data_IF_200536458006
#
_entry.id   IF_200536458006
#
_cell.length_a   1.000
_cell.length_b   1.000
_cell.length_c   1.000
_cell.angle_alpha   90.00
_cell.angle_beta   90.00
_cell.angle_gamma   90.00
#
_symmetry.space_group_name_H-M   'P 1'
#
loop_
_entity.id
_entity.type
_entity.pdbx_description
1 polymer ?
#
# COMPACT_ATOMS: atom_id res chain seq x y z
N UNK A 1 -3.12 -139.44 21.62
CA UNK A 1 -3.50 -138.17 21.34
C UNK A 1 -4.57 -137.45 21.70
N UNK A 2 -6.25 -137.44 21.71
CA UNK A 2 -6.71 -136.62 22.40
C UNK A 2 -6.72 -136.15 23.55
N UNK A 3 -6.36 -136.03 24.24
CA UNK A 3 -5.31 -135.32 25.45
C UNK A 3 -4.43 -134.37 25.32
N UNK A 4 -3.47 -134.50 24.42
CA UNK A 4 -3.12 -133.75 23.68
C UNK A 4 -3.45 -132.35 23.25
N UNK A 5 -4.11 -133.01 22.48
CA UNK A 5 -5.01 -132.63 21.31
C UNK A 5 -5.85 -131.29 21.81
N UNK A 6 -6.52 -131.87 23.10
CA UNK A 6 -7.45 -130.82 23.89
C UNK A 6 -6.79 -129.94 24.82
N UNK A 7 -5.20 -130.18 25.10
CA UNK A 7 -4.10 -129.20 26.13
C UNK A 7 -4.08 -128.29 24.87
N UNK A 8 -3.71 -128.46 23.34
CA UNK A 8 -3.46 -127.46 23.00
C UNK A 8 -4.51 -126.25 22.30
N UNK A 9 -6.02 -126.75 22.25
CA UNK A 9 -7.03 -126.31 22.18
C UNK A 9 -6.93 -125.52 23.33
N UNK A 10 -6.95 -125.49 24.78
CA UNK A 10 -7.00 -125.16 25.83
C UNK A 10 -5.92 -123.74 26.27
N UNK A 11 -4.61 -124.38 25.02
CA UNK A 11 -3.89 -122.60 25.35
C UNK A 11 -4.08 -122.01 24.41
N UNK A 12 -4.85 -122.51 23.07
CA UNK A 12 -5.18 -121.40 22.31
C UNK A 12 -6.24 -120.66 22.52
N UNK A 13 -7.38 -121.45 23.16
CA UNK A 13 -8.23 -120.65 23.23
C UNK A 13 -7.87 -119.40 24.62
N UNK A 14 -7.03 -119.91 25.46
CA UNK A 14 -6.05 -119.01 26.13
C UNK A 14 -5.28 -117.90 25.34
N UNK A 15 -4.71 -118.01 24.37
CA UNK A 15 -4.48 -116.92 23.80
C UNK A 15 -5.09 -115.92 23.03
N UNK A 16 -6.53 -116.81 22.89
CA UNK A 16 -7.15 -115.66 21.80
C UNK A 16 -8.28 -115.62 22.73
N UNK A 17 -7.98 -115.30 24.40
CA UNK A 17 -9.24 -114.85 25.17
C UNK A 17 -7.82 -113.27 25.21
N UNK A 18 -6.21 -113.68 25.89
CA UNK A 18 -5.51 -112.96 26.26
C UNK A 18 -5.95 -112.11 24.92
N UNK A 19 -5.71 -111.86 23.77
CA UNK A 19 -5.66 -110.87 22.84
C UNK A 19 -7.09 -110.75 22.63
N UNK A 20 -8.21 -111.53 22.80
CA UNK A 20 -9.46 -110.76 22.42
C UNK A 20 -9.69 -109.77 23.51
N UNK A 21 -9.13 -109.81 24.94
CA UNK A 21 -8.97 -108.42 25.89
C UNK A 21 -7.87 -107.49 25.67
N UNK A 22 -6.80 -107.74 24.69
CA UNK A 22 -6.11 -107.00 24.46
C UNK A 22 -6.28 -105.46 23.25
N UNK A 23 -7.41 -106.68 22.22
CA UNK A 23 -8.00 -105.49 21.33
C UNK A 23 -9.25 -104.96 21.61
N UNK A 24 -9.50 -105.24 23.04
CA UNK A 24 -10.64 -104.16 23.68
C UNK A 24 -10.04 -103.21 24.29
N UNK A 25 -9.09 -103.70 24.82
CA UNK A 25 -8.20 -102.48 25.75
C UNK A 25 -7.79 -101.83 24.64
N UNK A 26 -6.93 -101.90 23.35
CA UNK A 26 -6.66 -101.04 22.05
C UNK A 26 -7.93 -100.32 21.70
N UNK A 27 -8.91 -101.20 21.41
CA UNK A 27 -10.17 -100.51 20.98
C UNK A 27 -10.29 -99.22 22.12
N UNK A 28 -10.60 -99.09 22.99
CA UNK A 28 -10.94 -98.42 24.44
C UNK A 28 -9.91 -97.24 23.89
N UNK A 29 -8.65 -97.18 23.79
CA UNK A 29 -7.75 -96.02 23.42
C UNK A 29 -7.82 -95.79 22.66
N UNK A 30 -8.04 -96.75 21.86
CA UNK A 30 -8.85 -95.78 20.35
C UNK A 30 -9.37 -94.63 20.36
N UNK A 31 -11.26 -94.96 20.76
CA UNK A 31 -11.89 -94.66 21.21
C UNK A 31 -11.54 -92.92 21.95
N UNK A 32 -10.54 -93.27 22.82
CA UNK A 32 -10.10 -92.22 23.75
C UNK A 32 -9.45 -91.33 22.95
N UNK A 33 -8.47 -91.64 22.09
CA UNK A 33 -7.39 -91.01 21.26
C UNK A 33 -8.51 -90.16 20.53
N UNK A 34 -9.42 -90.77 19.59
CA UNK A 34 -10.16 -90.32 18.65
C UNK A 34 -11.01 -88.71 19.67
N UNK A 35 -11.36 -88.76 20.91
CA UNK A 35 -12.34 -87.89 21.64
C UNK A 35 -11.10 -86.74 22.22
N UNK A 36 -9.90 -87.24 21.94
CA UNK A 36 -8.82 -86.35 22.40
C UNK A 36 -8.01 -85.61 21.25
N UNK A 37 -8.20 -86.17 20.10
CA UNK A 37 -8.27 -85.58 19.04
C UNK A 37 -9.30 -84.14 18.51
N UNK A 38 -10.26 -85.27 18.33
CA UNK A 38 -11.20 -84.14 18.50
C UNK A 38 -11.16 -82.73 19.47
N UNK A 39 -11.25 -82.72 20.53
CA UNK A 39 -11.16 -82.06 21.23
C UNK A 39 -9.81 -80.94 21.18
N UNK A 40 -8.68 -81.61 21.01
CA UNK A 40 -7.03 -80.79 20.44
C UNK A 40 -7.96 -79.97 19.11
N UNK A 41 -8.32 -80.34 18.26
CA UNK A 41 -9.28 -79.32 17.35
C UNK A 41 -10.20 -78.70 17.55
N UNK A 42 -11.03 -78.70 18.49
CA UNK A 42 -11.87 -77.71 19.19
C UNK A 42 -11.10 -76.76 19.60
N UNK A 43 -10.21 -76.95 20.60
CA UNK A 43 -9.19 -75.96 21.42
C UNK A 43 -8.67 -75.15 20.23
N UNK A 44 -8.30 -75.51 19.12
CA UNK A 44 -6.95 -75.34 18.25
C UNK A 44 -8.09 -74.17 17.59
N UNK A 45 -9.21 -74.36 16.75
CA UNK A 45 -10.11 -73.77 16.47
C UNK A 45 -10.88 -72.50 17.29
N UNK A 46 -10.89 -72.82 18.70
CA UNK A 46 -10.59 -71.75 19.93
C UNK A 46 -9.54 -70.70 19.92
N UNK A 47 -8.39 -71.27 19.86
CA UNK A 47 -7.37 -70.04 19.67
C UNK A 47 -7.38 -69.55 18.56
N UNK A 48 -7.17 -70.55 17.39
CA UNK A 48 -7.28 -69.24 16.27
C UNK A 48 -8.23 -68.00 16.39
N UNK A 49 -9.19 -68.77 16.78
CA UNK A 49 -10.59 -67.18 16.82
C UNK A 49 -10.05 -66.19 17.98
N UNK A 50 -9.51 -66.72 19.22
CA UNK A 50 -8.60 -65.97 20.11
C UNK A 50 -7.79 -64.90 19.48
N UNK A 51 -6.80 -65.53 18.68
CA UNK A 51 -5.78 -64.78 18.00
C UNK A 51 -6.09 -64.05 16.97
N UNK A 52 -7.43 -64.15 16.65
CA UNK A 52 -7.86 -63.30 15.41
C UNK A 52 -8.16 -62.17 15.90
N UNK A 53 -9.17 -62.40 17.13
CA UNK A 53 -9.68 -61.37 17.84
C UNK A 53 -9.04 -60.52 18.46
N UNK A 54 -7.85 -60.97 18.56
CA UNK A 54 -6.62 -60.27 19.67
C UNK A 54 -5.90 -58.97 18.49
N UNK A 55 -5.80 -59.49 17.50
CA UNK A 55 -4.93 -58.81 16.02
C UNK A 55 -6.18 -57.53 15.79
N UNK A 56 -7.97 -57.90 15.53
CA UNK A 56 -8.61 -56.92 15.96
C UNK A 56 -8.87 -56.48 16.55
N UNK A 57 -8.53 -56.59 17.72
CA UNK A 57 -9.01 -55.33 18.99
C UNK A 57 -7.66 -54.57 18.95
N UNK A 58 -5.80 -54.94 18.59
CA UNK A 58 -4.85 -54.12 18.73
C UNK A 58 -5.37 -53.24 17.85
N UNK A 59 -5.86 -53.37 16.57
CA UNK A 59 -6.16 -52.59 15.27
C UNK A 59 -7.14 -51.21 15.82
N UNK A 60 -8.33 -51.90 16.44
CA UNK A 60 -9.16 -50.95 16.99
C UNK A 60 -8.31 -49.72 18.27
N UNK A 61 -7.40 -50.74 18.83
CA UNK A 61 -6.78 -49.90 19.56
C UNK A 61 -5.69 -49.06 19.63
N UNK A 62 -4.94 -48.41 17.95
CA UNK A 62 -4.27 -47.96 17.46
C UNK A 62 -5.02 -47.05 16.78
N UNK A 63 -6.27 -47.13 16.01
CA UNK A 63 -7.22 -46.46 15.72
C UNK A 63 -7.90 -45.54 16.48
N UNK A 64 -8.69 -46.01 18.08
CA UNK A 64 -8.79 -45.22 19.48
C UNK A 64 -7.61 -43.82 19.46
N UNK A 65 -6.16 -44.49 20.01
CA UNK A 65 -5.10 -44.12 20.22
C UNK A 65 -4.52 -42.22 18.99
N UNK A 66 -5.05 -42.84 17.87
CA UNK A 66 -5.23 -41.87 16.93
C UNK A 66 -6.04 -41.28 16.95
N UNK A 67 -7.12 -41.05 17.42
CA UNK A 67 -8.53 -40.32 17.26
C UNK A 67 -8.15 -39.14 18.57
N UNK A 68 -7.67 -39.63 19.71
CA UNK A 68 -7.54 -39.47 20.82
C UNK A 68 -6.40 -38.30 21.13
N UNK A 69 -5.31 -38.80 19.70
CA UNK A 69 -4.36 -37.79 19.59
C UNK A 69 -5.31 -36.64 18.69
N UNK A 70 -5.74 -36.73 17.66
CA UNK A 70 -6.46 -36.02 16.67
C UNK A 70 -7.22 -34.81 17.70
N UNK A 71 -7.98 -35.60 19.12
CA UNK A 71 -8.79 -34.82 19.76
C UNK A 71 -8.18 -33.85 20.51
N UNK A 72 -7.62 -34.73 21.36
CA UNK A 72 -5.97 -33.67 21.97
C UNK A 72 -5.63 -32.28 21.15
N UNK A 73 -5.12 -32.36 20.18
CA UNK A 73 -4.53 -31.81 18.99
C UNK A 73 -5.28 -30.64 18.57
N UNK A 74 -6.81 -30.72 18.30
CA UNK A 74 -7.80 -30.24 17.76
C UNK A 74 -8.05 -29.45 19.26
N UNK A 75 -8.00 -29.88 20.62
CA UNK A 75 -8.61 -28.94 21.69
C UNK A 75 -7.46 -28.32 21.94
N UNK A 76 -6.31 -28.75 21.78
CA UNK A 76 -5.09 -27.33 22.06
C UNK A 76 -5.16 -26.27 20.61
N UNK A 77 -5.54 -26.51 19.61
CA UNK A 77 -5.44 -25.34 18.84
C UNK A 77 -6.76 -24.83 19.05
N UNK A 78 -8.18 -25.18 19.59
CA UNK A 78 -8.94 -24.69 19.91
C UNK A 78 -8.72 -23.54 21.67
N UNK A 79 -8.14 -24.15 22.34
CA UNK A 79 -7.35 -23.22 23.46
C UNK A 79 -6.49 -21.75 22.57
N UNK A 80 -5.92 -22.06 21.58
CA UNK A 80 -5.01 -20.98 21.67
C UNK A 80 -5.38 -20.04 20.44
N UNK A 81 -6.96 -20.67 19.83
CA UNK A 81 -7.25 -19.46 18.42
C UNK A 81 -8.71 -18.72 19.09
N UNK A 82 -9.37 -19.82 20.18
CA UNK A 82 -10.63 -19.20 20.14
C UNK A 82 -11.33 -19.52 21.01
N UNK A 83 -12.71 -19.49 21.94
CA UNK A 83 -13.54 -20.32 22.57
C UNK A 83 -14.62 -21.13 22.15
N UNK A 84 -14.08 -21.49 20.74
CA UNK A 84 -14.97 -22.62 19.77
C UNK A 84 -14.89 -23.74 20.40
N UNK A 85 -16.29 -24.20 20.11
CA UNK A 85 -16.71 -25.82 21.21
C UNK A 85 -16.61 -26.83 20.00
N UNK A 86 -16.33 -26.29 18.74
CA UNK A 86 -15.89 -27.82 18.15
C UNK A 86 -15.24 -26.82 16.51
N UNK A 87 -14.60 -28.01 16.11
CA UNK A 87 -13.29 -27.31 15.39
C UNK A 87 -13.98 -27.02 14.05
N UNK A 88 -15.67 -27.90 13.59
CA UNK A 88 -16.48 -27.00 12.79
C UNK A 88 -16.85 -25.46 12.90
N UNK A 89 -17.01 -25.27 14.08
CA UNK A 89 -16.90 -23.42 14.31
C UNK A 89 -15.95 -23.01 13.84
N UNK A 90 -14.69 -23.23 14.23
CA UNK A 90 -13.50 -23.04 14.27
C UNK A 90 -13.64 -22.60 12.33
N UNK A 91 -13.40 -23.77 11.87
CA UNK A 91 -13.69 -23.46 10.50
C UNK A 91 -14.41 -22.57 9.41
N UNK A 92 -16.03 -22.76 9.77
CA UNK A 92 -16.64 -21.68 9.56
C UNK A 92 -16.56 -20.21 9.92
N UNK A 93 -16.20 -20.01 11.32
CA UNK A 93 -15.25 -18.63 11.75
C UNK A 93 -14.14 -18.13 10.82
N UNK A 94 -13.12 -19.18 10.34
CA UNK A 94 -11.81 -18.93 9.28
C UNK A 94 -12.60 -18.44 7.70
N UNK A 95 -13.61 -19.48 7.21
CA UNK A 95 -13.97 -19.06 5.91
C UNK A 95 -14.96 -17.65 6.21
N UNK A 96 -15.23 -17.28 7.03
CA UNK A 96 -15.91 -16.08 7.36
C UNK A 96 -15.29 -14.81 7.55
N UNK A 97 -13.98 -15.12 7.88
CA UNK A 97 -12.90 -13.78 8.23
C UNK A 97 -12.02 -13.63 7.00
N UNK A 98 -11.91 -14.82 6.13
CA UNK A 98 -11.35 -14.75 5.17
C UNK A 98 -12.28 -14.31 3.86
N UNK A 99 -13.64 -13.98 3.87
CA UNK A 99 -14.48 -13.86 3.32
C UNK A 99 -14.79 -11.96 3.89
N UNK A 100 -14.42 -12.12 4.96
CA UNK A 100 -14.30 -10.55 5.61
C UNK A 100 -12.74 -9.79 5.34
N UNK A 101 -12.18 -10.25 5.12
CA UNK A 101 -10.78 -9.91 4.99
C UNK A 101 -10.60 -9.89 3.23
N UNK A 102 -11.21 -11.18 2.48
CA UNK A 102 -11.51 -10.06 0.89
C UNK A 102 -12.01 -9.36 0.45
N UNK A 103 -13.64 -9.01 1.05
CA UNK A 103 -14.10 -7.46 1.01
C UNK A 103 -13.55 -6.61 1.47
N UNK A 104 -12.96 -6.62 2.79
CA UNK A 104 -12.51 -5.71 3.26
C UNK A 104 -11.18 -5.33 1.78
N UNK A 105 -10.50 -5.74 1.90
CA UNK A 105 -8.90 -5.84 0.47
C UNK A 105 -9.67 -5.20 -0.61
N UNK A 106 -11.26 -5.45 -1.13
CA UNK A 106 -12.14 -5.15 -2.08
C UNK A 106 -12.37 -3.52 -1.81
N UNK A 107 -12.74 -3.18 -0.57
CA UNK A 107 -13.36 -2.08 -0.55
C UNK A 107 -12.00 -1.22 -0.36
N UNK A 108 -11.12 -1.40 -0.04
CA UNK A 108 -9.74 -0.66 0.21
C UNK A 108 -9.61 -0.18 -1.14
N UNK A 109 -9.36 -1.21 -2.37
CA UNK A 109 -9.11 -0.54 -4.28
C UNK A 109 -9.80 -0.01 -4.46
N UNK A 110 -11.52 0.00 -3.99
CA UNK A 110 -12.28 1.12 -4.10
C UNK A 110 -11.53 2.53 -3.61
N UNK A 111 -11.51 2.33 -2.51
CA UNK A 111 -11.10 3.74 -1.43
C UNK A 111 -9.73 4.12 -2.20
N UNK A 112 -8.53 3.28 -3.13
CA UNK A 112 -7.65 3.95 -3.51
C UNK A 112 -7.80 4.41 -5.26
N UNK A 113 -8.88 4.06 -5.61
CA UNK A 113 -9.09 4.07 -6.70
C UNK A 113 -9.56 5.35 -6.68
N UNK A 114 -11.13 5.84 -6.05
CA UNK A 114 -11.54 7.29 -5.23
C UNK A 114 -10.81 8.52 -5.24
N UNK A 115 -9.92 7.60 -4.63
CA UNK A 115 -8.69 8.80 -3.84
C UNK A 115 -7.64 9.13 -5.41
N UNK A 116 -6.88 8.05 -5.99
CA UNK A 116 -6.68 8.81 -6.88
C UNK A 116 -7.17 9.22 -8.04
N UNK A 117 -8.39 9.24 -8.52
CA UNK A 117 -9.65 9.97 -9.07
C UNK A 117 -10.29 11.20 -8.22
N UNK A 118 -9.91 11.40 -7.27
CA UNK A 118 -10.06 12.95 -6.59
C UNK A 118 -8.54 13.88 -6.58
N UNK A 119 -7.56 13.06 -6.47
CA UNK A 119 -6.26 13.54 -7.14
C UNK A 119 -6.29 14.19 -7.96
N UNK A 120 -6.52 13.46 -8.93
CA UNK A 120 -6.54 13.86 -10.26
C UNK A 120 -7.24 14.47 -10.96
N UNK A 121 -8.10 15.37 -9.93
CA UNK A 121 -9.29 16.10 -10.48
C UNK A 121 -8.78 17.52 -9.52
N UNK A 122 -8.46 16.87 -8.20
CA UNK A 122 -7.66 18.30 -7.71
C UNK A 122 -6.40 18.83 -8.44
N UNK A 123 -5.80 18.03 -9.19
CA UNK A 123 -4.25 19.21 -10.02
C UNK A 123 -4.84 19.33 -10.68
N UNK A 124 -6.11 18.75 -12.02
CA UNK A 124 -6.75 19.94 -13.33
C UNK A 124 -7.40 21.02 -12.37
N UNK A 125 -8.21 20.74 -11.62
CA UNK A 125 -8.65 22.16 -11.07
C UNK A 125 -7.65 23.28 -10.66
N UNK A 126 -6.29 22.91 -9.99
CA UNK A 126 -5.70 23.50 -9.84
C UNK A 126 -4.63 24.06 -10.82
N UNK A 127 -4.75 23.16 -11.69
CA UNK A 127 -4.28 24.12 -13.43
C UNK A 127 -5.14 25.06 -13.88
N UNK A 128 -6.29 24.51 -13.83
CA UNK A 128 -7.94 25.72 -14.43
C UNK A 128 -7.27 26.72 -13.51
N UNK A 129 -7.08 27.46 -12.23
CA UNK A 129 -6.95 27.92 -11.44
C UNK A 129 -5.84 28.84 -11.72
N UNK A 130 -4.59 28.15 -11.82
CA UNK A 130 -2.82 29.15 -12.40
C UNK A 130 -3.56 29.34 -13.85
N UNK A 131 -4.50 28.73 -15.00
CA UNK A 131 -4.44 29.86 -16.28
C UNK A 131 -5.28 31.02 -16.02
N UNK A 132 -6.30 30.60 -15.08
CA UNK A 132 -7.07 31.84 -14.88
C UNK A 132 -6.38 32.54 -14.11
N UNK A 133 -5.73 32.76 -12.77
CA UNK A 133 -4.68 33.75 -12.24
C UNK A 133 -3.84 34.37 -13.67
N UNK A 134 -3.31 33.46 -14.41
CA UNK A 134 -2.39 34.20 -15.31
C UNK A 134 -3.01 35.20 -16.23
N UNK A 135 -4.18 34.65 -16.61
CA UNK A 135 -5.17 35.40 -17.58
C UNK A 135 -6.09 36.56 -16.79
N UNK A 136 -6.05 36.45 -15.35
CA UNK A 136 -6.37 37.78 -15.03
C UNK A 136 -5.38 38.53 -15.03
N UNK A 137 -3.96 38.20 -14.36
CA UNK A 137 -3.08 39.26 -14.65
C UNK A 137 -2.52 39.54 -15.93
N UNK A 138 -2.65 39.49 -17.13
CA UNK A 138 -2.66 39.64 -18.52
C UNK A 138 -3.60 40.47 -18.26
N UNK A 139 -5.21 40.40 -18.02
CA UNK A 139 -6.44 41.41 -18.16
C UNK A 139 -6.08 43.22 -17.29
N UNK A 140 -5.46 42.94 -16.28
CA UNK A 140 -4.80 43.86 -15.48
C UNK A 140 -3.71 44.42 -16.08
N UNK A 141 -2.62 43.95 -16.18
CA UNK A 141 -1.79 44.42 -17.05
C UNK A 141 -2.09 45.53 -18.42
N UNK A 142 -2.98 44.68 -19.31
CA UNK A 142 -3.50 45.50 -19.99
C UNK A 142 -4.80 46.59 -19.72
N UNK A 143 -5.38 46.34 -18.78
CA UNK A 143 -6.39 47.20 -18.12
C UNK A 143 -4.98 48.45 -17.95
N UNK A 144 -4.44 48.74 -16.87
CA UNK A 144 -3.43 49.48 -16.46
C UNK A 144 -2.66 50.29 -17.63
N UNK A 145 -2.09 49.23 -18.85
CA UNK A 145 -1.87 50.34 -20.08
C UNK A 145 -2.55 51.11 -20.99
N UNK A 146 -4.12 50.58 -20.63
CA UNK A 146 -5.00 51.32 -21.38
C UNK A 146 -5.80 52.57 -20.59
N UNK A 147 -5.28 52.46 -18.90
CA UNK A 147 -5.34 53.76 -18.64
C UNK A 147 -4.42 54.40 -18.45
N UNK A 148 -3.44 54.55 -18.79
CA UNK A 148 -2.05 55.05 -19.13
C UNK A 148 -2.03 55.60 -20.48
N UNK A 149 -2.67 55.17 -21.53
CA UNK A 149 -3.19 55.76 -22.78
C UNK A 149 -4.09 56.99 -22.64
N UNK A 150 -5.07 56.16 -22.11
CA UNK A 150 -5.64 57.29 -22.15
C UNK A 150 -5.60 58.78 -21.21
N UNK A 151 -5.42 58.53 -19.70
CA UNK A 151 -4.46 59.64 -19.49
C UNK A 151 -3.49 60.86 -20.05
N UNK A 152 -2.66 59.65 -21.13
CA UNK A 152 -1.95 60.39 -21.98
C UNK A 152 -2.56 61.48 -23.26
N UNK A 153 -3.68 60.59 -23.59
CA UNK A 153 -4.71 61.24 -24.94
C UNK A 153 -5.22 62.45 -24.20
N UNK A 154 -6.14 62.41 -22.95
CA UNK A 154 -6.38 63.39 -21.75
C UNK A 154 -5.55 64.57 -21.89
N UNK A 155 -4.18 64.64 -21.77
CA UNK A 155 -3.53 65.54 -21.70
C UNK A 155 -3.28 65.91 -23.03
N UNK A 156 -3.30 65.32 -23.56
CA UNK A 156 -3.11 65.87 -25.08
C UNK A 156 -3.84 66.52 -25.94
N UNK A 157 -5.18 66.34 -25.69
CA UNK A 157 -6.54 67.28 -25.74
C UNK A 157 -6.52 68.49 -25.32
N UNK A 158 -6.01 68.08 -23.62
CA UNK A 158 -6.37 69.44 -22.67
C UNK A 158 -5.21 70.38 -23.61
N UNK A 159 -4.21 70.14 -24.24
CA UNK A 159 -2.64 70.89 -24.75
C UNK A 159 -3.77 71.38 -25.90
N UNK A 160 -4.44 70.43 -26.43
CA UNK A 160 -5.19 70.82 -28.24
C UNK A 160 -5.66 71.76 -27.77
N UNK A 161 -6.84 72.05 -26.90
CA UNK A 161 -7.71 72.91 -25.93
C UNK A 161 -7.38 74.06 -25.83
N UNK A 162 -6.58 73.92 -25.05
CA UNK A 162 -5.65 75.36 -24.78
C UNK A 162 -4.76 76.05 -25.85
N UNK A 163 -4.21 75.38 -26.93
CA UNK A 163 -3.99 76.45 -27.83
C UNK A 163 -4.98 76.83 -28.90
N UNK A 164 -6.18 75.81 -28.84
CA UNK A 164 -7.46 76.08 -29.72
C UNK A 164 -7.71 77.89 -29.08
N UNK A 165 -7.72 77.85 -27.75
CA UNK A 165 -8.36 78.92 -26.95
C UNK A 165 -7.28 79.61 -27.29
N UNK A 166 -6.04 79.43 -26.91
CA UNK A 166 -4.98 80.63 -27.46
C UNK A 166 -4.91 81.06 -28.89
N UNK A 167 -5.41 80.44 -29.74
CA UNK A 167 -5.20 80.51 -31.25
C UNK A 167 -7.04 81.60 -31.40
N UNK A 168 -8.21 81.29 -30.48
CA UNK A 168 -9.37 81.83 -30.50
C UNK A 168 -8.82 83.02 -30.08
N UNK A 169 -8.17 83.22 -28.60
CA UNK A 169 -7.79 84.75 -28.40
C UNK A 169 -7.37 85.76 -29.18
N UNK A 170 -6.52 85.04 -29.73
CA UNK A 170 -5.44 85.56 -31.08
C UNK A 170 -6.80 86.05 -32.13
N UNK A 171 -7.08 85.38 -32.79
CA UNK A 171 -8.33 85.66 -33.94
C UNK A 171 -9.32 86.60 -33.48
N UNK A 172 -9.91 86.71 -32.13
CA UNK A 172 -10.52 87.73 -31.27
C UNK A 172 -10.00 89.14 -31.33
N UNK A 173 -8.25 89.11 -31.07
CA UNK A 173 -7.96 90.09 -30.86
C UNK A 173 -7.20 90.89 -32.86
N UNK A 174 -7.73 90.26 -33.35
CA UNK A 174 -7.37 90.54 -34.37
C UNK A 174 -8.96 90.79 -35.20
N UNK A 175 -9.98 90.37 -34.37
CA UNK A 175 -11.67 90.56 -35.03
C UNK A 175 -11.62 91.78 -34.51
N UNK A 176 -11.38 92.21 -33.20
CA UNK A 176 -11.25 93.37 -32.19
C UNK A 176 -10.18 94.41 -33.26
N UNK A 177 -9.29 94.29 -33.52
CA UNK A 177 -7.73 95.08 -33.97
C UNK A 177 -9.01 95.13 -35.57
N UNK A 178 -9.63 94.09 -36.12
CA UNK A 178 -10.31 94.41 -37.52
C UNK A 178 -11.71 94.89 -37.07
N UNK A 179 -12.08 94.98 -36.16
CA UNK A 179 -13.28 95.83 -35.64
C UNK A 179 -12.81 97.66 -35.53
N UNK A 180 -11.49 97.52 -35.20
CA UNK A 180 -11.39 98.97 -35.47
C UNK A 180 -10.68 99.27 -36.72
N UNK A 181 -9.91 98.13 -37.40
CA UNK A 181 -10.11 98.47 -38.91
C UNK A 181 -11.40 98.11 -39.92
N UNK A 182 -12.71 97.84 -39.33
CA UNK A 182 -13.44 97.29 -40.05
C UNK A 182 -13.78 98.98 -40.78
N UNK A 183 -13.03 99.75 -41.05
CA UNK A 183 -13.34 101.03 -41.28
C UNK A 183 -12.24 101.28 -42.96
N UNK A 184 -11.70 99.87 -43.47
CA UNK A 184 -11.26 99.64 -44.55
C UNK A 184 -10.77 98.13 -44.95
N UNK A 185 -10.95 97.86 -46.08
CA UNK A 185 -10.84 97.08 -46.92
C UNK A 185 -11.66 95.60 -46.28
N UNK A 186 -12.70 95.19 -46.57
CA UNK A 186 -12.74 93.86 -47.27
C UNK A 186 -12.03 93.28 -48.36
N UNK A 187 -11.59 92.02 -48.33
CA UNK A 187 -10.65 91.23 -49.46
C UNK A 187 -9.35 90.86 -49.05
N UNK A 188 -9.47 90.10 -47.80
CA UNK A 188 -8.15 89.17 -47.92
C UNK A 188 -8.83 87.38 -47.49
N UNK A 189 -10.02 87.03 -47.11
CA UNK A 189 -10.34 86.23 -47.12
C UNK A 189 -10.89 84.89 -48.01
N UNK A 190 -10.23 85.27 -49.13
CA UNK A 190 -10.33 84.19 -50.26
C UNK A 190 -8.78 82.99 -50.48
N UNK A 191 -8.02 83.45 -49.69
CA UNK A 191 -6.89 81.89 -49.80
C UNK A 191 -6.60 81.08 -48.70
N UNK A 192 -6.76 80.98 -47.84
CA UNK A 192 -6.91 80.08 -46.61
C UNK A 192 -8.14 79.37 -46.54
N UNK A 193 -9.04 79.47 -47.25
CA UNK A 193 -10.40 78.63 -47.24
C UNK A 193 -10.12 76.97 -48.53
N UNK A 194 -9.02 77.50 -49.30
CA UNK A 194 -8.57 76.79 -50.01
C UNK A 194 -7.41 75.22 -49.24
N UNK A 195 -6.97 76.15 -48.18
CA UNK A 195 -6.15 74.84 -47.66
C UNK A 195 -7.08 74.29 -46.64
N UNK A 196 -7.83 75.25 -45.95
CA UNK A 196 -9.09 74.23 -45.59
C UNK A 196 -10.01 73.80 -45.68
N UNK A 197 -10.16 74.05 -47.18
CA UNK A 197 -11.22 73.01 -47.74
C UNK A 197 -10.31 71.56 -48.17
N UNK A 198 -8.73 71.55 -48.73
CA UNK A 198 -7.85 70.06 -48.43
C UNK A 198 -8.21 69.18 -47.38
N UNK A 199 -7.96 70.35 -45.81
CA UNK A 199 -7.80 69.47 -44.88
C UNK A 199 -8.96 68.73 -44.33
N UNK A 200 -9.90 69.55 -44.74
CA UNK A 200 -11.89 69.08 -44.41
C UNK A 200 -11.93 68.22 -45.11
N UNK A 201 -11.27 67.95 -46.61
CA UNK A 201 -11.74 66.48 -47.81
C UNK A 201 -10.69 65.71 -47.12
N UNK A 202 -9.35 65.65 -46.47
CA UNK A 202 -8.97 64.77 -45.57
C UNK A 202 -9.11 64.30 -44.64
N UNK A 203 -9.74 64.75 -43.95
CA UNK A 203 -10.66 64.68 -42.53
C UNK A 203 -12.07 63.83 -42.39
N UNK A 204 -12.57 64.06 -43.51
CA UNK A 204 -13.67 63.35 -44.04
C UNK A 204 -13.35 62.46 -44.41
N UNK A 205 -12.21 62.01 -45.41
CA UNK A 205 -11.71 60.29 -45.69
C UNK A 205 -11.11 59.76 -44.83
N UNK A 206 -10.69 60.32 -43.69
CA UNK A 206 -10.21 59.49 -42.18
C UNK A 206 -11.52 59.55 -41.18
N UNK A 207 -12.41 60.17 -41.69
CA UNK A 207 -13.84 59.78 -41.01
C UNK A 207 -14.50 58.75 -41.68
N UNK A 208 -14.47 58.39 -42.83
CA UNK A 208 -15.30 57.56 -44.05
C UNK A 208 -14.23 56.06 -43.16
N UNK A 209 -13.26 56.16 -43.54
CA UNK A 209 -12.24 55.26 -42.76
C UNK A 209 -12.50 54.93 -41.50
N UNK A 210 -12.64 55.63 -40.56
CA UNK A 210 -12.65 55.02 -39.51
C UNK A 210 -14.09 54.74 -39.35
N UNK A 211 -15.18 55.44 -39.62
CA UNK A 211 -16.98 54.66 -39.74
C UNK A 211 -16.67 53.04 -40.74
N UNK A 212 -15.76 53.30 -41.57
CA UNK A 212 -15.84 51.78 -42.44
C UNK A 212 -15.52 50.67 -41.24
N UNK A 213 -14.31 51.10 -40.39
CA UNK A 213 -13.66 50.56 -40.05
C UNK A 213 -14.41 50.10 -38.10
N UNK A 214 -15.49 50.89 -37.93
CA UNK A 214 -16.49 50.70 -37.04
C UNK A 214 -17.02 49.92 -36.87
N UNK A 215 -17.83 49.60 -38.51
CA UNK A 215 -18.77 48.64 -38.77
C UNK A 215 -18.59 47.49 -39.44
N UNK A 216 -16.78 47.49 -39.50
CA UNK A 216 -16.16 46.11 -39.61
C UNK A 216 -16.24 45.55 -38.22
N UNK A 217 -15.96 46.25 -37.21
CA UNK A 217 -15.95 45.83 -35.72
C UNK A 217 -17.34 45.45 -35.50
N UNK A 218 -18.06 45.93 -35.72
CA UNK A 218 -19.37 46.39 -35.14
C UNK A 218 -19.85 44.35 -35.75
N UNK A 219 -19.83 44.13 -36.91
CA UNK A 219 -20.70 43.54 -37.98
C UNK A 219 -19.70 42.31 -37.34
N UNK A 220 -18.38 42.19 -36.46
CA UNK A 220 -17.01 40.59 -36.08
C UNK A 220 -17.79 40.71 -34.85
N UNK A 221 -18.01 41.66 -34.10
CA UNK A 221 -19.24 41.77 -32.57
C UNK A 221 -20.16 40.52 -32.59
N UNK A 222 -21.20 41.47 -33.56
CA UNK A 222 -22.17 40.46 -33.90
C UNK A 222 -22.16 38.89 -34.28
N UNK A 223 -21.27 38.61 -35.14
CA UNK A 223 -20.69 37.34 -35.77
C UNK A 223 -20.15 36.54 -34.20
N UNK A 224 -19.42 37.41 -33.10
CA UNK A 224 -18.74 36.37 -32.32
C UNK A 224 -19.71 36.55 -30.93
N UNK A 225 -20.85 37.26 -30.95
CA UNK A 225 -22.38 36.68 -30.13
C UNK A 225 -23.14 36.21 -30.56
N UNK A 226 -23.19 35.99 -32.09
CA UNK A 226 -24.07 35.09 -32.20
C UNK A 226 -23.20 33.55 -32.32
N UNK A 227 -22.08 33.62 -32.27
CA UNK A 227 -21.48 32.48 -31.65
C UNK A 227 -21.35 31.60 -30.44
N UNK A 228 -21.31 32.68 -29.40
CA UNK A 228 -21.68 32.22 -27.89
C UNK A 228 -22.87 32.13 -27.76
N UNK A 229 -23.79 32.55 -28.51
CA UNK A 229 -25.34 32.41 -28.01
C UNK A 229 -25.44 31.00 -28.81
N UNK A 230 -25.14 30.50 -29.61
CA UNK A 230 -25.03 29.32 -30.29
C UNK A 230 -24.19 27.94 -29.45
N UNK A 231 -23.01 28.74 -28.80
CA UNK A 231 -22.24 27.47 -27.42
C UNK A 231 -23.10 27.19 -26.73
N UNK A 232 -23.95 28.68 -26.13
CA UNK A 232 -24.51 28.14 -25.09
C UNK A 232 -25.81 27.56 -25.04
N UNK A 233 -26.83 27.73 -26.20
CA UNK A 233 -27.90 26.83 -26.41
C UNK A 233 -27.59 25.29 -26.28
N UNK A 234 -25.79 24.68 -27.23
CA UNK A 234 -25.72 24.24 -27.73
C UNK A 234 -25.02 23.00 -25.78
N UNK A 235 -24.29 24.00 -24.69
CA UNK A 235 -24.25 23.74 -23.67
C UNK A 235 -25.73 23.62 -22.53
N UNK A 236 -26.57 24.05 -22.89
CA UNK A 236 -28.14 24.34 -22.28
C UNK A 236 -28.75 22.77 -22.77
N UNK A 237 -28.16 22.08 -23.97
CA UNK A 237 -29.00 21.20 -24.35
C UNK A 237 -28.31 19.57 -23.97
N UNK A 238 -26.96 19.62 -23.14
CA UNK A 238 -26.56 18.75 -22.85
C UNK A 238 -26.86 18.27 -20.82
N UNK A 239 -27.26 19.47 -20.65
CA UNK A 239 -27.43 19.10 -19.12
C UNK A 239 -28.74 19.36 -18.51
N UNK A 240 -29.45 18.55 -19.42
CA UNK A 240 -31.31 18.28 -19.05
C UNK A 240 -31.30 16.66 -18.83
N UNK A 241 -30.41 15.73 -19.35
CA UNK A 241 -29.91 14.37 -19.11
C UNK A 241 -29.93 14.28 -17.87
N UNK A 242 -28.39 14.78 -17.03
CA UNK A 242 -27.91 14.76 -15.87
C UNK A 242 -28.69 15.03 -14.61
N UNK A 243 -29.81 15.85 -14.81
CA UNK A 243 -30.66 16.54 -14.58
C UNK A 243 -31.45 15.72 -13.55
N UNK A 244 -31.99 15.08 -14.43
CA UNK A 244 -33.13 14.27 -14.55
C UNK A 244 -32.53 12.79 -13.93
N UNK A 245 -31.34 12.14 -14.18
CA UNK A 245 -30.71 11.12 -13.88
C UNK A 245 -30.58 11.80 -11.95
N UNK A 246 -30.33 12.46 -11.69
CA UNK A 246 -30.34 13.36 -9.87
C UNK A 246 -31.26 13.39 -9.81
N UNK A 247 -32.50 13.65 -10.44
CA UNK A 247 -33.58 13.56 -9.32
C UNK A 247 -34.50 12.60 -9.32
N UNK A 248 -34.15 11.66 -10.65
CA UNK A 248 -34.49 10.28 -10.10
C UNK A 248 -33.76 9.14 -8.50
N UNK A 249 -32.41 9.94 -8.46
CA UNK A 249 -31.42 9.64 -7.39
C UNK A 249 -32.42 9.93 -6.14
N UNK A 250 -32.42 11.35 -6.25
CA UNK A 250 -33.05 12.00 -4.75
C UNK A 250 -34.46 11.27 -4.34
N UNK A 251 -35.41 11.43 -5.14
CA UNK A 251 -36.49 10.30 -4.75
C UNK A 251 -35.89 8.97 -4.57
N UNK A 252 -35.14 8.44 -4.99
CA UNK A 252 -34.82 7.08 -4.45
C UNK A 252 -34.35 6.96 -2.73
N UNK A 253 -33.65 8.45 -2.87
CA UNK A 253 -33.04 8.30 -1.03
C UNK A 253 -34.36 8.99 -0.44
N UNK A 254 -35.03 9.83 -0.73
CA UNK A 254 -35.99 10.47 0.33
C UNK A 254 -36.96 9.32 0.64
N UNK A 255 -37.41 8.10 -0.81
CA UNK A 255 -38.12 7.09 0.05
C UNK A 255 -37.43 6.21 1.21
N UNK A 256 -36.68 5.95 0.65
CA UNK A 256 -35.25 5.22 1.78
C UNK A 256 -35.22 5.91 3.47
N UNK A 257 -35.04 7.30 2.95
CA UNK A 257 -35.41 7.75 4.39
C UNK A 257 -36.75 7.96 5.09
N UNK A 258 -37.61 7.59 4.38
CA UNK A 258 -39.09 7.50 4.65
C UNK A 258 -39.25 6.50 5.49
N UNK A 259 -39.03 5.41 4.68
CA UNK A 259 -38.80 4.16 5.03
C UNK A 259 -37.50 4.02 6.30
N UNK A 260 -36.57 4.15 6.73
CA UNK A 260 -35.88 4.38 7.56
C UNK A 260 -36.83 5.11 8.88
N UNK A 261 -37.33 6.15 8.81
CA UNK A 261 -37.71 7.27 9.60
C UNK A 261 -39.12 6.48 10.24
N UNK A 262 -39.84 5.75 8.95
CA UNK A 262 -41.07 4.91 9.56
C UNK A 262 -40.65 3.70 10.37
N UNK A 263 -39.32 2.78 10.09
CA UNK A 263 -38.61 1.75 11.25
C UNK A 263 -38.39 2.90 12.37
N UNK A 264 -37.85 3.82 12.26
CA UNK A 264 -37.56 4.59 13.52
C UNK A 264 -38.59 4.71 14.40
N UNK A 265 -39.42 5.42 13.84
CA UNK A 265 -41.08 5.99 14.45
C UNK A 265 -41.94 4.70 15.14
N UNK A 266 -41.80 3.39 14.38
CA UNK A 266 -42.22 2.13 14.75
C UNK A 266 -41.81 1.53 16.04
N UNK A 267 -40.67 2.19 16.09
CA UNK A 267 -40.26 1.73 17.78
C UNK A 267 -39.14 0.48 17.77
N UNK A 268 -39.54 -0.70 16.90
CA UNK A 268 -38.55 -1.77 17.33
C UNK A 268 -38.34 -2.35 17.86
N UNK A 269 -37.83 -1.56 18.75
CA UNK A 269 -36.85 -1.28 20.04
C UNK A 269 -37.70 -0.35 21.30
N UNK A 270 -38.76 -1.35 21.97
CA UNK A 270 -39.16 -1.46 23.20
C UNK A 270 -38.73 -1.37 24.36
N UNK A 271 -37.67 -0.67 25.27
CA UNK A 271 -37.24 -1.29 26.63
C UNK A 271 -37.86 -1.69 27.47
N UNK A 272 -39.03 -1.79 27.39
CA UNK A 272 -39.87 -2.69 28.37
C UNK A 272 -39.87 -3.85 28.29
N UNK A 273 -40.22 -4.46 26.81
CA UNK A 273 -40.61 -5.61 26.28
C UNK A 273 -39.37 -6.53 26.11
N UNK A 274 -38.49 -5.40 25.06
CA UNK A 274 -37.27 -6.40 24.73
C UNK A 274 -35.84 -6.06 25.31
N UNK A 275 -34.88 -7.02 26.24
CA UNK A 275 -33.83 -6.84 27.24
C UNK A 275 -32.49 -7.19 26.11
N UNK A 276 -31.79 -5.99 26.00
CA UNK A 276 -30.55 -6.33 25.23
C UNK A 276 -29.53 -6.58 25.97
N UNK A 277 -29.14 -8.03 25.64
CA UNK A 277 -27.94 -8.93 26.23
C UNK A 277 -26.74 -8.27 25.49
N UNK A 278 -26.17 -7.30 26.79
CA UNK A 278 -25.01 -7.04 26.61
C UNK A 278 -23.97 -8.09 27.25
N UNK A 279 -22.81 -8.69 26.56
CA UNK A 279 -22.23 -9.45 27.66
C UNK A 279 -21.03 -8.66 28.83
N UNK A 280 -21.55 -9.32 29.34
CA UNK A 280 -20.63 -8.82 30.83
C UNK A 280 -19.16 -8.42 30.60
N UNK A 281 -18.85 -9.23 29.35
CA UNK A 281 -17.79 -8.66 29.09
C UNK A 281 -17.35 -8.18 28.01
N UNK A 282 -18.15 -7.08 26.94
CA UNK A 282 -18.20 -6.45 25.74
C UNK A 282 -17.16 -5.80 25.18
N UNK A 283 -16.32 -7.00 24.55
CA UNK A 283 -14.68 -6.76 24.25
C UNK A 283 -14.68 -5.13 23.60
N UNK A 284 -16.08 -4.76 22.64
CA UNK A 284 -16.02 -3.66 22.22
C UNK A 284 -16.48 -2.48 22.92
N UNK A 285 -17.35 -2.87 23.97
CA UNK A 285 -17.39 -1.60 24.93
C UNK A 285 -16.02 -1.24 25.75
N UNK A 286 -15.25 -2.77 26.43
CA UNK A 286 -13.98 -2.49 26.77
C UNK A 286 -13.08 -1.28 26.02
N UNK A 287 -12.96 -2.06 25.18
CA UNK A 287 -12.00 -1.07 23.94
C UNK A 287 -12.44 0.37 24.22
N UNK A 288 -13.65 0.39 23.80
CA UNK A 288 -14.30 2.07 24.13
C UNK A 288 -14.06 2.57 25.59
N UNK A 289 -14.42 2.18 26.37
CA UNK A 289 -14.20 2.24 27.72
C UNK A 289 -12.44 2.68 27.84
N UNK A 290 -11.43 1.73 27.38
CA UNK A 290 -10.32 2.04 27.68
C UNK A 290 -9.74 3.13 26.51
N UNK A 291 -10.51 3.48 25.40
CA UNK A 291 -9.80 4.44 24.46
C UNK A 291 -10.03 5.95 25.07
N UNK A 292 -11.51 5.70 25.65
CA UNK A 292 -11.78 7.20 26.19
C UNK A 292 -11.38 7.48 27.83
N UNK A 293 -10.68 6.46 28.62
CA UNK A 293 -9.97 6.37 29.64
C UNK A 293 -8.79 7.08 29.29
N UNK A 294 -7.60 6.32 28.65
CA UNK A 294 -6.56 6.98 27.57
C UNK A 294 -6.78 8.47 27.41
N UNK A 295 -7.68 8.83 26.18
CA UNK A 295 -8.14 10.14 26.05
C UNK A 295 -8.56 11.30 27.66
N UNK A 296 -9.26 10.50 28.32
CA UNK A 296 -9.24 11.17 29.52
C UNK A 296 -8.13 11.67 30.40
N UNK A 297 -7.20 10.41 30.72
CA UNK A 297 -5.94 10.85 31.11
C UNK A 297 -5.01 11.76 29.99
N UNK A 298 -5.31 11.66 29.26
CA UNK A 298 -4.23 12.94 28.06
C UNK A 298 -5.09 14.22 28.47
N UNK A 299 -6.54 13.98 28.17
CA UNK A 299 -7.04 15.48 28.78
C UNK A 299 -6.56 16.01 30.00
N UNK A 300 -6.81 14.92 30.87
CA UNK A 300 -6.27 15.40 32.45
C UNK A 300 -4.64 15.64 32.05
N UNK A 301 -3.76 14.90 32.10
CA UNK A 301 -2.50 15.58 31.84
C UNK A 301 -1.95 16.86 30.97
N UNK A 302 -2.96 16.79 30.12
CA UNK A 302 -2.89 18.28 28.94
C UNK A 302 -3.42 19.55 30.26
N UNK A 303 -4.47 19.16 30.79
CA UNK A 303 -5.19 20.22 31.66
C UNK A 303 -3.92 20.49 32.59
N UNK A 304 -3.36 19.34 33.14
CA UNK A 304 -2.54 19.65 34.64
C UNK A 304 -1.21 20.65 33.84
N UNK A 305 -0.81 20.18 32.59
CA UNK A 305 0.41 20.61 32.02
C UNK A 305 0.50 22.28 32.19
N UNK A 306 -1.43 22.51 31.56
CA UNK A 306 -1.46 24.19 30.89
C UNK A 306 -1.62 24.74 32.60
N UNK A 307 -2.45 24.22 33.70
CA UNK A 307 -2.63 24.75 34.89
C UNK A 307 -1.07 25.01 35.13
N UNK A 308 -0.17 24.52 35.00
CA UNK A 308 0.99 24.50 35.86
C UNK A 308 2.16 25.69 34.67
N UNK A 309 1.66 25.53 33.71
CA UNK A 309 1.82 26.32 32.67
C UNK A 309 1.91 28.12 33.01
N UNK A 310 0.04 28.00 33.38
CA UNK A 310 -0.96 28.99 33.47
C UNK A 310 0.17 29.67 35.17
N UNK A 311 0.53 28.77 35.76
CA UNK A 311 0.85 29.57 37.31
C UNK A 311 2.08 29.80 37.23
N UNK A 312 3.38 29.18 36.47
CA UNK A 312 4.46 29.98 36.24
C UNK A 312 4.30 31.12 35.11
N UNK A 313 3.00 31.28 34.82
CA UNK A 313 2.92 32.43 33.89
C UNK A 313 2.46 33.77 34.72
N UNK A 314 1.42 33.24 36.19
CA UNK A 314 0.76 34.13 37.29
C UNK A 314 2.34 34.40 38.25
N UNK A 315 3.06 33.52 38.44
CA UNK A 315 4.40 33.87 39.46
C UNK A 315 5.19 34.63 39.09
N UNK A 316 4.51 34.97 37.37
CA UNK A 316 5.81 36.76 37.25
C UNK A 316 7.43 35.98 36.98
N UNK A 317 7.44 35.03 36.36
CA UNK A 317 9.10 34.23 36.60
C UNK A 317 9.24 34.09 34.64
N UNK A 318 8.37 34.51 33.54
CA UNK A 318 8.77 34.60 32.69
C UNK A 318 9.39 35.93 31.76
N UNK A 319 9.93 36.28 31.75
CA UNK A 319 9.91 37.28 30.11
C UNK A 319 10.06 36.45 29.48
N UNK A 320 9.30 37.01 27.89
CA UNK A 320 9.32 36.75 26.90
C UNK A 320 9.29 35.68 25.98
N UNK A 321 8.22 34.80 24.89
CA UNK A 321 8.04 33.33 24.77
C UNK A 321 9.03 33.25 23.80
N UNK A 322 10.46 33.65 23.81
CA UNK A 322 11.80 33.36 23.24
C UNK A 322 12.31 32.06 23.95
N UNK A 323 11.77 31.76 25.43
CA UNK A 323 12.25 30.36 26.11
C UNK A 323 11.10 29.40 25.99
N UNK A 324 9.94 30.09 25.81
CA UNK A 324 8.80 28.85 25.48
C UNK A 324 9.18 28.19 23.97
N UNK A 325 10.01 29.41 22.94
CA UNK A 325 10.31 28.62 21.65
C UNK A 325 11.47 27.77 21.62
N UNK A 326 12.56 27.94 22.68
CA UNK A 326 14.03 27.39 22.62
C UNK A 326 13.33 25.91 23.37
N UNK A 327 12.17 26.08 24.37
CA UNK A 327 11.68 24.55 24.66
C UNK A 327 11.33 23.88 24.12
N UNK A 328 10.40 24.53 23.04
CA UNK A 328 9.98 23.76 22.02
C UNK A 328 10.80 23.10 20.88
N UNK A 329 11.66 23.88 20.42
CA UNK A 329 12.91 23.67 19.99
C UNK A 329 13.74 22.69 20.33
N UNK A 330 14.33 22.56 21.49
CA UNK A 330 15.07 21.73 22.04
C UNK A 330 14.38 20.58 22.06
N UNK A 331 13.23 20.25 22.67
CA UNK A 331 11.91 19.20 22.49
C UNK A 331 12.02 18.66 20.59
N UNK A 332 11.90 19.49 20.19
CA UNK A 332 12.07 19.05 18.43
C UNK A 332 13.50 18.44 17.79
N UNK A 333 14.31 19.13 18.53
CA UNK A 333 16.05 18.57 17.99
C UNK A 333 16.28 16.94 18.92
N UNK A 334 15.60 17.05 20.13
CA UNK A 334 15.49 15.97 21.11
C UNK A 334 14.92 14.45 20.32
N UNK A 335 13.89 15.05 19.57
CA UNK A 335 12.51 13.93 18.77
C UNK A 335 13.46 13.70 17.30
N UNK A 336 13.95 14.48 17.08
CA UNK A 336 14.49 14.41 15.56
C UNK A 336 16.04 13.42 15.69
N UNK A 337 16.71 13.83 16.73
CA UNK A 337 17.87 13.08 17.23
C UNK A 337 17.23 11.18 17.82
N UNK A 338 16.43 11.22 18.56
CA UNK A 338 15.94 10.15 19.07
C UNK A 338 15.07 9.05 17.62
N UNK A 339 14.27 10.12 16.66
CA UNK A 339 14.60 9.50 15.06
C UNK A 339 15.45 8.91 14.54
N UNK A 340 16.41 9.90 14.49
CA UNK A 340 17.59 9.39 13.69
C UNK A 340 18.27 8.34 13.93
N UNK A 341 18.62 7.99 15.28
CA UNK A 341 18.99 6.74 16.30
C UNK A 341 18.34 6.00 15.98
N UNK A 342 16.54 5.97 15.80
CA UNK A 342 16.15 4.67 15.55
C UNK A 342 16.21 4.62 14.06
N UNK A 343 16.51 4.80 13.25
CA UNK A 343 16.53 4.61 11.84
C UNK A 343 18.13 4.09 11.64
N UNK A 344 19.07 4.97 12.53
CA UNK A 344 20.56 3.89 12.30
C UNK A 344 20.72 2.60 13.16
N UNK A 345 19.91 2.41 14.34
CA UNK A 345 19.08 1.39 14.22
C UNK A 345 19.24 0.23 13.84
N UNK A 346 17.95 0.74 12.90
CA UNK A 346 17.15 -0.16 11.96
C UNK A 346 17.76 -0.82 11.19
N UNK A 347 18.66 0.37 10.22
CA UNK A 347 19.49 0.36 9.11
C UNK A 347 20.29 -1.05 9.66
N UNK A 348 21.52 -0.50 11.12
CA UNK A 348 22.51 -1.68 11.05
C UNK A 348 21.43 -2.82 11.03
N UNK A 349 20.62 -3.22 12.02
CA UNK A 349 19.53 -4.22 11.79
C UNK A 349 19.57 -4.59 10.46
N UNK A 350 19.54 -4.43 9.81
CA UNK A 350 18.90 -4.86 8.22
C UNK A 350 20.35 -5.28 7.45
N UNK A 351 20.99 -4.43 7.49
CA UNK A 351 22.47 -4.66 7.35
C UNK A 351 23.23 -6.06 7.62
N UNK A 352 22.86 -6.02 9.21
CA UNK A 352 23.20 -6.98 9.77
C UNK A 352 22.68 -7.95 9.58
N UNK A 353 21.28 -8.68 9.22
CA UNK A 353 20.07 -9.35 8.59
C UNK A 353 21.01 -9.85 6.99
N UNK A 354 20.96 -8.89 6.33
CA UNK A 354 21.23 -9.08 5.02
C UNK A 354 22.93 -9.82 4.61
N UNK A 355 23.72 -9.18 5.53
CA UNK A 355 24.93 -10.11 5.14
C UNK A 355 25.00 -11.26 6.20
N UNK A 356 24.08 -11.84 7.13
CA UNK A 356 24.25 -12.83 7.35
C UNK A 356 23.21 -13.99 6.56
N UNK A 357 22.34 -13.31 5.97
CA UNK A 357 21.50 -14.25 4.94
C UNK A 357 22.95 -14.62 3.61
N UNK A 358 23.28 -13.76 3.34
CA UNK A 358 24.63 -13.62 2.58
C UNK A 358 25.41 -14.87 2.68
N UNK A 359 25.66 -14.36 3.55
CA UNK A 359 27.21 -15.70 4.57
C UNK A 359 26.04 -17.05 4.78
N UNK A 360 25.01 -17.37 4.78
CA UNK A 360 24.55 -18.82 5.02
C UNK A 360 23.97 -19.29 3.32
N UNK A 361 23.74 -18.38 2.68
CA UNK A 361 23.45 -18.72 0.94
C UNK A 361 24.50 -18.88 0.35
N UNK A 362 25.82 -17.88 0.42
CA UNK A 362 27.14 -18.27 -0.25
C UNK A 362 27.83 -18.58 0.06
N UNK A 363 27.70 -18.63 1.61
CA UNK A 363 29.16 -19.29 2.51
C UNK A 363 30.27 -18.71 1.96
N UNK A 364 30.04 -16.99 2.15
CA UNK A 364 30.88 -16.33 2.03
C UNK A 364 30.91 -14.97 3.31
N UNK A 365 31.51 -14.62 3.92
CA UNK A 365 31.27 -14.01 5.29
C UNK A 365 32.00 -12.32 4.26
N UNK A 366 30.90 -11.51 4.28
CA UNK A 366 31.33 -10.23 3.59
C UNK A 366 31.72 -8.98 4.29
N UNK A 367 32.95 -8.54 4.33
CA UNK A 367 32.85 -7.18 5.44
C UNK A 367 33.58 -6.33 4.16
N UNK A 368 32.69 -5.24 4.58
CA UNK A 368 33.12 -3.71 4.29
C UNK A 368 33.57 -2.83 4.65
N UNK A 369 35.19 -1.99 4.25
CA UNK A 369 35.61 -1.46 4.46
C UNK A 369 35.99 -0.10 3.36
N UNK A 370 35.62 1.28 4.01
CA UNK A 370 36.40 2.21 3.28
C UNK A 370 37.68 2.14 2.98
N UNK A 371 38.23 2.05 2.04
CA UNK A 371 39.55 1.91 1.23
C UNK A 371 40.02 3.57 1.53
N UNK A 372 41.67 3.89 1.30
CA UNK A 372 41.82 5.42 1.23
C UNK A 372 41.59 6.60 -0.22
N UNK A 373 40.93 5.46 -0.98
CA UNK A 373 40.89 5.96 -2.28
C UNK A 373 39.35 6.81 -2.69
N UNK A 374 38.83 6.47 -1.40
CA UNK A 374 36.82 6.85 -1.40
C UNK A 374 36.05 5.98 -1.72
N UNK A 375 36.36 4.65 -2.07
CA UNK A 375 36.00 3.43 -3.13
C UNK A 375 36.06 2.64 -1.72
N UNK A 376 34.35 2.06 -1.88
CA UNK A 376 34.05 0.69 -1.12
C UNK A 376 35.10 -0.38 -1.17
N UNK A 377 35.44 -1.08 -0.27
CA UNK A 377 36.55 -2.22 -0.31
C UNK A 377 35.73 -3.17 0.35
N UNK A 378 35.60 -4.25 -0.33
CA UNK A 378 35.05 -6.02 0.09
C UNK A 378 35.84 -6.72 0.01
N UNK A 379 35.88 -7.60 1.87
CA UNK A 379 36.47 -8.15 1.72
C UNK A 379 35.73 -9.93 2.15
N UNK A 380 36.38 -10.72 1.42
CA UNK A 380 35.13 -11.94 1.52
C UNK A 380 35.89 -12.91 2.34
N UNK A 381 35.66 -13.74 2.95
CA UNK A 381 36.37 -14.92 3.81
C UNK A 381 35.30 -16.15 3.58
N UNK A 382 36.33 -17.13 3.14
CA UNK A 382 35.01 -18.10 2.85
C UNK A 382 34.81 -18.96 4.65
N UNK A 383 33.63 -19.65 4.58
CA UNK A 383 33.49 -20.85 5.53
C UNK A 383 34.46 -21.79 5.51
N UNK A 384 34.82 -22.36 4.28
CA UNK A 384 35.75 -23.75 3.96
C UNK A 384 37.20 -23.13 3.93
N UNK A 385 37.51 -22.32 4.19
CA UNK A 385 39.12 -21.66 4.36
C UNK A 385 38.95 -22.37 5.28
N UNK A 386 40.72 -22.75 4.09
CA UNK A 386 41.80 -23.73 5.26
C UNK A 386 42.82 -22.68 6.41
N UNK A 387 42.66 -21.24 5.92
CA UNK A 387 43.45 -20.60 7.19
C UNK A 387 42.83 -19.12 7.42
N UNK A 388 42.78 -18.97 8.22
CA UNK A 388 42.03 -17.43 8.74
C UNK A 388 42.20 -16.45 7.87
N UNK A 389 43.50 -16.35 6.84
CA UNK A 389 44.03 -15.89 6.84
C UNK A 389 43.74 -15.50 5.22
N UNK A 390 43.25 -16.44 4.68
CA UNK A 390 42.87 -16.72 3.18
C UNK A 390 41.48 -16.01 2.95
N UNK A 391 42.07 -14.84 2.37
CA UNK A 391 40.63 -13.95 2.14
C UNK A 391 40.88 -13.21 1.10
N UNK A 392 39.53 -12.90 -0.16
CA UNK A 392 39.47 -11.70 -1.22
C UNK A 392 39.77 -10.94 -0.57
N UNK A 393 40.11 -9.45 -1.18
CA UNK A 393 39.69 -8.21 -1.22
C UNK A 393 39.73 -8.01 -2.95
N UNK A 394 37.96 -6.86 -2.73
CA UNK A 394 37.93 -6.49 -4.38
C UNK A 394 37.30 -5.71 -3.83
N UNK A 395 37.82 -4.58 -4.80
CA UNK A 395 37.34 -2.89 -4.84
C UNK A 395 36.24 -2.74 -5.88
N UNK A 396 34.90 -2.01 -5.31
CA UNK A 396 33.93 -1.62 -5.88
C UNK A 396 33.63 -0.38 -6.14
N UNK A 397 33.82 0.00 -7.83
CA UNK A 397 33.68 1.55 -8.10
C UNK A 397 32.56 1.68 -8.33
N UNK A 398 31.58 2.48 -7.49
CA UNK A 398 30.72 3.32 -7.67
C UNK A 398 29.80 3.71 -9.09
N UNK A 399 30.78 4.46 -9.74
CA UNK A 399 30.46 5.63 -10.66
C UNK A 399 31.02 4.33 -12.02
N UNK A 400 31.64 3.43 -12.40
CA UNK A 400 31.85 1.98 -12.98
C UNK A 400 30.95 1.04 -12.70
N UNK A 401 30.47 0.77 -11.71
CA UNK A 401 29.73 -0.16 -11.04
C UNK A 401 30.19 -1.69 -11.61
N UNK A 402 31.43 -1.60 -11.76
CA UNK A 402 32.60 -2.57 -11.74
C UNK A 402 33.03 -3.18 -10.57
N UNK A 403 33.48 -4.41 -10.33
CA UNK A 403 34.04 -4.63 -9.18
C UNK A 403 35.52 -5.48 -9.81
N UNK A 404 36.52 -4.83 -8.96
CA UNK A 404 38.14 -5.28 -9.10
C UNK A 404 38.56 -6.17 -8.47
N UNK A 405 39.28 -7.43 -8.37
CA UNK A 405 40.09 -8.41 -7.51
C UNK A 405 41.46 -7.23 -7.17
N UNK A 406 41.37 -6.84 -5.80
CA UNK A 406 43.22 -6.35 -5.27
C UNK A 406 43.95 -7.77 -5.64
N UNK A 407 45.45 -7.73 -5.92
CA UNK A 407 46.17 -9.20 -5.61
C UNK A 407 46.44 -8.81 -4.59
N UNK A 408 46.18 -10.24 -3.74
CA UNK A 408 46.95 -10.32 -2.33
C UNK A 408 47.70 -12.25 -2.37
N UNK A 409 48.55 -11.93 -1.38
CA UNK A 409 49.22 -13.40 -1.70
C UNK A 409 48.58 -14.68 -1.72
N UNK A 410 47.68 -14.57 -1.12
CA UNK A 410 46.17 -15.63 -1.42
C UNK A 410 46.01 -15.89 -3.00
N UNK A 411 45.65 -14.87 -3.20
CA UNK A 411 45.30 -14.85 -5.00
C UNK A 411 46.35 -15.11 -5.62
N UNK A 412 47.52 -14.86 -5.48
CA UNK A 412 48.92 -15.32 -6.03
C UNK A 412 49.04 -16.91 -6.00
N UNK A 413 48.48 -17.24 -4.92
CA UNK A 413 49.08 -18.82 -4.84
C UNK A 413 48.78 -19.48 -6.09
N UNK A 414 49.32 -20.51 -6.47
CA UNK A 414 49.35 -21.26 -8.00
C UNK A 414 47.88 -21.99 -7.98
N UNK A 415 47.05 -22.49 -7.18
CA UNK A 415 45.82 -22.96 -7.46
C UNK A 415 44.78 -22.51 -8.14
N UNK A 416 44.99 -20.88 -7.07
CA UNK A 416 44.01 -19.94 -7.28
C UNK A 416 44.27 -19.11 -8.27
N UNK A 417 45.72 -18.75 -8.77
CA UNK A 417 45.79 -17.43 -9.80
C UNK A 417 45.53 -18.23 -10.95
N UNK A 418 45.64 -19.69 -11.07
CA UNK A 418 44.63 -20.26 -12.94
C UNK A 418 42.93 -19.84 -12.63
N UNK A 419 42.45 -19.94 -11.63
CA UNK A 419 41.45 -19.30 -11.51
C UNK A 419 40.81 -18.42 -12.29
N UNK A 420 41.84 -17.06 -11.37
CA UNK A 420 41.60 -15.68 -11.75
C UNK A 420 41.93 -15.37 -13.23
N UNK A 421 43.21 -16.11 -13.59
CA UNK A 421 43.07 -15.64 -14.94
C UNK A 421 42.50 -16.15 -16.05
N UNK A 422 41.82 -17.39 -15.53
CA UNK A 422 40.76 -18.09 -16.80
C UNK A 422 39.35 -17.36 -16.23
N UNK A 423 38.86 -17.16 -15.06
CA UNK A 423 37.53 -16.82 -15.08
C UNK A 423 37.38 -15.05 -14.69
N UNK A 424 38.41 -14.37 -14.30
CA UNK A 424 38.35 -12.56 -14.30
C UNK A 424 39.18 -12.07 -15.33
N UNK A 425 40.42 -12.58 -15.78
CA UNK A 425 40.91 -12.06 -17.37
C UNK A 425 39.94 -12.40 -18.64
N UNK A 426 39.94 -13.21 -18.21
CA UNK A 426 39.26 -14.34 -19.83
C UNK A 426 37.89 -13.90 -19.82
N UNK A 427 37.34 -14.50 -18.59
CA UNK A 427 35.68 -14.55 -18.95
C UNK A 427 34.94 -13.17 -18.35
N UNK A 428 35.64 -12.16 -17.73
CA UNK A 428 35.53 -11.11 -17.25
C UNK A 428 34.00 -11.39 -16.25
N UNK A 429 34.18 -12.23 -15.13
CA UNK A 429 33.02 -12.30 -14.14
C UNK A 429 33.59 -13.11 -12.78
N UNK A 430 33.48 -12.33 -12.38
CA UNK A 430 34.22 -12.47 -10.43
C UNK A 430 32.82 -13.46 -9.89
N UNK A 431 31.34 -13.39 -10.35
CA UNK A 431 30.86 -14.88 -9.79
C UNK A 431 30.76 -16.08 -10.20
N UNK A 432 31.52 -16.09 -11.62
CA UNK A 432 31.96 -17.28 -11.95
C UNK A 432 33.40 -17.86 -11.46
N UNK A 433 34.36 -16.69 -11.07
CA UNK A 433 35.57 -16.84 -9.98
C UNK A 433 34.91 -17.42 -9.01
N UNK A 434 34.22 -16.50 -8.08
CA UNK A 434 33.64 -17.00 -6.67
C UNK A 434 32.98 -18.49 -6.40
N UNK A 435 31.83 -18.50 -7.58
CA UNK A 435 31.06 -20.07 -7.74
C UNK A 435 32.20 -21.58 -7.31
N UNK A 436 33.19 -21.32 -8.40
CA UNK A 436 34.32 -22.25 -8.72
C UNK A 436 35.02 -22.34 -7.50
N UNK A 437 35.40 -21.34 -6.77
CA UNK A 437 36.21 -21.21 -5.84
C UNK A 437 35.44 -22.26 -4.80
N UNK A 438 34.18 -21.72 -4.41
CA UNK A 438 33.45 -22.47 -3.40
C UNK A 438 33.44 -23.68 -3.77
N UNK A 439 33.15 -24.25 -4.82
CA UNK A 439 33.18 -25.80 -5.33
C UNK A 439 34.46 -26.46 -5.00
N UNK A 440 35.02 -25.67 -5.07
CA UNK A 440 36.86 -26.32 -5.26
C UNK A 440 37.14 -26.64 -3.56
N UNK A 441 36.75 -25.79 -2.81
CA UNK A 441 37.13 -25.97 -1.01
C UNK A 441 36.37 -26.62 -0.70
N UNK A 442 34.64 -26.79 -1.03
CA UNK A 442 33.73 -27.68 -0.67
C UNK A 442 34.24 -29.45 -0.82
N UNK A 443 34.65 -29.16 -1.89
CA UNK A 443 35.12 -30.81 -2.33
C UNK A 443 36.42 -31.19 -1.64
N UNK A 444 37.59 -29.89 -1.67
CA UNK A 444 38.45 -30.20 -0.58
C UNK A 444 38.01 -30.65 0.78
N UNK A 445 37.43 -29.99 1.63
CA UNK A 445 37.00 -29.89 2.84
C UNK A 445 36.24 -31.36 2.76
N UNK A 446 35.18 -31.91 1.79
CA UNK A 446 34.75 -33.60 2.07
C UNK A 446 35.31 -34.61 1.77
N UNK A 447 36.88 -34.56 0.96
CA UNK A 447 37.94 -35.27 1.10
C UNK A 447 38.84 -35.69 2.37
N UNK A 448 38.69 -34.67 3.08
CA UNK A 448 39.36 -34.57 4.33
C UNK A 448 38.32 -35.43 5.29
#
# INVERSE_FOLDING_TARGET
ELRAMNKTLHEELKIASSEAAEVKTLRRRAELAATAEERLHAAEARAIRAEANIVETSVMQERLAKLEYLEKDWQAVMARVSDAKSPSELARRLVTLEKQLTAQVGDQGTMMSDLAQTKTNLDTANRRVSELEDKYKAAESAATHATHALAKAERQVELLTNEIDGLNRIVKSYEDEGAAAAKVSSKREQDTSAADKKRVIELEGELDKAKARVAALEKASATAAAATAAAAAAAAAVVPSDTSALNARIEALEAERYELELRQSRGEFNPQTTKVLHFKANPVAMAGMSALAKEAEELRSEATGLREAMQKLKDGTVTSGAEADIAVLQSKVAELQKREQRLMTVFRRQIRVFREACHKIFGYNIEMTEGEDGNATFKLTSDYAAKSDDTFIFKFDDKASEVSLVPSPFVQASDIKRSVETFVERCKSIPAFIGNHTVEMFNKHNDE
#
